data_IF_821849502957
#
_entry.id   IF_821849502957
#
_cell.length_a   1.000
_cell.length_b   1.000
_cell.length_c   1.000
_cell.angle_alpha   90.00
_cell.angle_beta   90.00
_cell.angle_gamma   90.00
#
_symmetry.space_group_name_H-M   'P 1'
#
loop_
_entity.id
_entity.type
_entity.pdbx_description
1 polymer ?
#
# COMPACT_ATOMS: atom_id res chain seq x y z
N UNK A 1 -2.23 -7.25 -19.26
CA UNK A 1 -2.46 -7.26 -18.00
C UNK A 1 -1.43 -8.38 -17.10
N UNK A 2 -0.72 -7.61 -16.70
CA UNK A 2 0.19 -9.00 -15.71
C UNK A 2 2.08 -7.91 -15.70
N UNK A 3 1.97 -6.60 -15.81
CA UNK A 3 2.88 -5.81 -15.54
C UNK A 3 3.08 -5.38 -13.85
N UNK A 4 4.09 -5.63 -13.08
CA UNK A 4 4.39 -4.87 -12.27
C UNK A 4 4.07 -3.35 -11.89
N UNK A 5 3.15 -2.67 -10.80
CA UNK A 5 2.53 -1.35 -10.78
C UNK A 5 3.63 -0.63 -9.74
N UNK A 6 3.99 0.21 -9.90
CA UNK A 6 4.66 0.99 -8.71
C UNK A 6 3.74 1.63 -8.12
N UNK A 7 3.79 1.56 -6.49
CA UNK A 7 2.71 2.10 -5.63
C UNK A 7 3.71 3.07 -4.89
N UNK A 8 3.66 4.13 -4.58
CA UNK A 8 4.20 4.92 -3.32
C UNK A 8 2.87 5.45 -2.60
N UNK A 9 3.04 5.11 -1.24
CA UNK A 9 2.64 5.07 0.17
C UNK A 9 3.40 5.89 1.04
N UNK A 10 2.50 6.93 1.49
CA UNK A 10 3.58 8.01 2.35
C UNK A 10 1.97 8.50 3.71
N UNK A 11 2.49 8.78 4.94
CA UNK A 11 2.22 9.13 5.80
C UNK A 11 2.20 10.68 6.47
N UNK A 12 1.52 11.42 5.91
CA UNK A 12 2.36 12.98 6.04
C UNK A 12 1.92 13.41 7.55
N UNK A 13 2.84 14.33 8.48
CA UNK A 13 2.42 14.72 9.34
C UNK A 13 2.10 13.34 10.93
N UNK A 14 2.63 12.10 10.41
CA UNK A 14 2.04 11.38 11.11
C UNK A 14 3.29 11.57 12.66
N UNK A 15 3.02 11.59 13.94
CA UNK A 15 3.16 11.45 14.99
C UNK A 15 3.17 10.08 15.91
N UNK A 16 2.64 8.89 15.17
CA UNK A 16 2.39 7.89 16.19
C UNK A 16 3.68 6.67 15.74
N UNK A 17 3.44 5.56 15.98
CA UNK A 17 4.30 4.17 16.21
C UNK A 17 3.96 3.54 14.71
N UNK A 18 4.49 2.45 14.82
CA UNK A 18 4.49 1.96 13.07
C UNK A 18 3.12 1.39 12.53
N UNK A 19 3.06 1.77 11.57
CA UNK A 19 1.55 1.97 10.46
C UNK A 19 1.68 0.38 9.61
N UNK A 20 0.96 -0.36 9.53
CA UNK A 20 0.67 -1.20 8.60
C UNK A 20 -0.43 -1.09 7.89
N UNK A 21 0.07 -0.86 6.56
CA UNK A 21 -0.35 -0.52 5.46
C UNK A 21 -0.98 -1.37 4.46
N UNK A 22 -2.64 -1.92 4.29
CA UNK A 22 -2.82 -3.09 3.77
C UNK A 22 -2.90 -2.55 2.21
N UNK A 23 -2.49 -2.41 1.05
CA UNK A 23 -2.56 -2.18 0.12
C UNK A 23 -3.61 -3.03 -0.89
N UNK A 24 -4.86 -2.75 -1.31
CA UNK A 24 -6.01 -3.72 -1.91
C UNK A 24 -6.21 -3.21 -3.47
N UNK A 25 -6.06 -4.37 -4.47
CA UNK A 25 -6.76 -3.78 -5.57
C UNK A 25 -8.15 -4.48 -5.54
N UNK A 26 -8.89 -4.15 -6.38
CA UNK A 26 -11.11 -4.58 -6.26
C UNK A 26 -11.49 -4.41 -7.42
N UNK A 27 -12.03 -5.49 -8.08
CA UNK A 27 -13.00 -5.32 -9.17
C UNK A 27 -13.55 -3.94 -8.87
N UNK A 28 -14.08 -3.34 -10.12
CA UNK A 28 -14.87 -2.29 -10.63
C UNK A 28 -15.85 -2.89 -11.01
N UNK A 29 -17.29 -1.90 -11.10
CA UNK A 29 -17.46 -1.06 -10.05
C UNK A 29 -18.14 -1.60 -8.22
N UNK A 30 -18.33 -2.91 -8.38
CA UNK A 30 -18.80 -3.69 -6.86
C UNK A 30 -17.94 -3.78 -6.02
N UNK A 31 -16.33 -3.28 -5.63
CA UNK A 31 -15.47 -3.32 -5.05
C UNK A 31 -15.73 -5.06 -4.00
N UNK A 32 -16.22 -6.00 -4.53
CA UNK A 32 -16.68 -6.89 -3.84
C UNK A 32 -15.64 -8.23 -3.77
N UNK A 33 -14.61 -8.14 -4.74
CA UNK A 33 -13.87 -9.18 -5.21
C UNK A 33 -12.30 -8.45 -4.95
N UNK A 34 -11.64 -9.01 -4.60
CA UNK A 34 -10.06 -8.55 -4.10
C UNK A 34 -8.81 -9.90 -4.87
N UNK A 35 -8.63 -9.11 -5.70
CA UNK A 35 -8.16 -9.51 -6.95
C UNK A 35 -6.27 -9.42 -6.58
N UNK A 36 -5.94 -8.60 -6.00
CA UNK A 36 -4.60 -8.41 -5.07
C UNK A 36 -4.49 -7.85 -4.12
N UNK A 37 -3.29 -7.75 -2.61
CA UNK A 37 -3.42 -7.19 -1.99
C UNK A 37 -1.63 -7.19 -1.02
N UNK A 38 -1.21 -6.28 -0.91
CA UNK A 38 0.06 -6.01 -0.62
C UNK A 38 0.08 -5.48 1.23
N UNK A 39 1.09 -5.73 1.45
CA UNK A 39 1.08 -5.23 3.11
C UNK A 39 2.11 -4.56 3.62
N UNK A 40 2.44 -3.47 3.86
CA UNK A 40 3.73 -2.95 3.85
C UNK A 40 3.89 -1.99 5.36
N UNK A 41 5.06 -1.90 6.00
CA UNK A 41 5.56 -0.69 6.98
C UNK A 41 6.03 0.14 6.57
N UNK A 42 5.09 1.45 7.63
CA UNK A 42 5.69 2.83 7.55
C UNK A 42 6.22 2.59 8.64
N UNK A 43 7.63 3.02 8.94
CA UNK A 43 8.04 3.26 10.26
C UNK A 43 8.45 4.48 10.43
N UNK A 44 9.61 4.83 11.53
CA UNK A 44 10.23 5.89 11.42
C UNK A 44 11.69 5.57 10.35
N UNK A 45 11.75 4.52 10.67
CA UNK A 45 13.07 3.94 9.87
C UNK A 45 13.03 4.33 8.08
N UNK A 46 11.85 4.35 8.06
CA UNK A 46 11.66 4.89 6.25
C UNK A 46 10.82 5.79 5.90
N UNK A 47 11.09 6.86 7.09
CA UNK A 47 10.40 8.14 7.35
C UNK A 47 8.54 8.35 7.11
N UNK A 48 8.45 7.08 7.55
CA UNK A 48 6.96 6.96 6.96
C UNK A 48 6.40 6.43 5.59
N UNK A 49 7.30 6.54 4.83
CA UNK A 49 6.85 6.10 3.08
C UNK A 49 7.45 5.04 2.76
N UNK A 50 7.20 4.67 1.53
CA UNK A 50 7.34 3.84 0.68
C UNK A 50 6.88 3.54 -0.85
N UNK A 51 7.88 3.26 -1.67
CA UNK A 51 7.38 2.93 -3.01
C UNK A 51 7.86 1.39 -2.97
N UNK A 52 6.81 0.61 -4.03
CA UNK A 52 6.62 -0.95 -3.77
C UNK A 52 5.95 -1.75 -4.78
N UNK A 53 6.38 -2.65 -5.64
CA UNK A 53 5.55 -2.94 -6.28
C UNK A 53 4.43 -3.99 -5.85
N UNK A 54 3.35 -3.67 -6.69
CA UNK A 54 2.10 -5.29 -6.65
C UNK A 54 1.83 -5.51 -8.13
N UNK A 55 2.00 -7.17 -7.55
CA UNK A 55 1.76 -7.77 -9.21
C UNK A 55 0.65 -8.98 -8.54
#
# INVERSE_FOLDING_TARGET
>A
VGSFEKVFVEAQDYTGGDLNVRIIVKNHPKKNLEILSKSVALTAANNFQILTDIK
#
